data_IF_178631228720
#
_entry.id   IF_178631228720
#
_cell.length_a   1.000
_cell.length_b   1.000
_cell.length_c   1.000
_cell.angle_alpha   90.00
_cell.angle_beta   90.00
_cell.angle_gamma   90.00
#
_symmetry.space_group_name_H-M   'P 1'
#
loop_
_entity.id
_entity.type
_entity.pdbx_description
1 polymer ?
#
# COMPACT_ATOMS: atom_id res chain seq x y z
N UNK A 1 -24.72 14.50 13.88
CA UNK A 1 -24.92 13.04 13.95
C UNK A 1 -24.10 12.13 13.69
N UNK A 2 -23.40 11.63 14.40
CA UNK A 2 -22.44 10.76 14.43
C UNK A 2 -22.31 9.70 13.40
N UNK A 3 -21.95 9.87 12.26
CA UNK A 3 -22.07 8.49 11.38
C UNK A 3 -20.72 7.72 11.69
N UNK A 4 -21.04 6.53 11.36
CA UNK A 4 -20.32 5.59 12.16
C UNK A 4 -19.20 5.30 11.34
N UNK A 5 -17.81 6.34 12.65
CA UNK A 5 -16.51 5.76 12.11
C UNK A 5 -15.64 5.59 11.37
N UNK A 6 -15.44 5.60 10.24
CA UNK A 6 -14.44 4.84 9.42
C UNK A 6 -13.75 4.34 10.09
N UNK A 7 -13.12 2.73 9.66
CA UNK A 7 -12.14 2.51 10.62
C UNK A 7 -10.80 1.94 9.90
N UNK A 8 -9.62 2.81 10.00
CA UNK A 8 -8.16 2.33 9.57
C UNK A 8 -7.82 0.86 10.02
N UNK A 9 -7.05 0.27 9.81
CA UNK A 9 -6.00 -0.65 10.49
C UNK A 9 -4.83 -0.10 10.42
N UNK A 10 -3.93 -0.62 11.25
CA UNK A 10 -2.11 -0.30 11.66
C UNK A 10 -1.92 -1.29 12.12
N UNK A 11 -1.26 -2.24 11.40
CA UNK A 11 -1.02 -3.63 11.32
C UNK A 11 0.96 -3.45 11.17
N UNK A 12 2.00 -3.88 12.63
CA UNK A 12 3.03 -3.62 12.21
C UNK A 12 3.75 -4.57 13.27
N UNK A 13 4.50 -4.42 13.18
CA UNK A 13 5.24 -5.80 13.96
C UNK A 13 7.34 -5.01 13.62
N UNK A 14 8.09 -4.89 14.73
CA UNK A 14 9.45 -4.34 14.87
C UNK A 14 9.35 -2.95 14.76
N UNK A 15 8.49 -1.80 14.95
CA UNK A 15 8.22 -0.74 14.92
C UNK A 15 8.31 0.25 16.18
N UNK A 16 9.30 0.78 16.42
CA UNK A 16 9.20 1.89 17.80
C UNK A 16 8.02 2.45 18.07
N UNK A 17 7.61 3.07 19.71
CA UNK A 17 6.63 3.58 20.10
C UNK A 17 6.33 4.96 19.66
N UNK A 18 7.47 5.37 19.21
CA UNK A 18 7.55 6.73 18.61
C UNK A 18 7.09 6.75 17.51
N UNK A 19 7.14 5.93 16.30
CA UNK A 19 6.94 5.90 14.79
C UNK A 19 5.15 5.16 14.69
N UNK A 20 4.94 4.45 15.65
CA UNK A 20 3.60 4.18 15.81
C UNK A 20 2.94 5.12 15.90
N UNK A 21 3.11 6.41 17.19
CA UNK A 21 2.41 7.53 17.63
C UNK A 21 2.51 8.47 16.99
N UNK A 22 3.01 8.89 15.64
CA UNK A 22 3.11 9.45 14.74
C UNK A 22 2.54 9.61 13.76
N UNK A 23 2.41 7.99 13.27
CA UNK A 23 1.56 7.40 12.00
C UNK A 23 -0.30 7.12 12.78
N UNK A 24 -0.39 6.68 13.77
CA UNK A 24 -1.63 6.74 14.55
C UNK A 24 -2.44 8.18 14.31
N UNK A 25 -1.41 8.94 15.00
CA UNK A 25 -2.01 10.42 15.47
C UNK A 25 -2.58 10.82 13.46
N UNK A 26 -1.47 10.72 12.76
CA UNK A 26 -2.00 11.23 11.69
C UNK A 26 -3.16 10.63 10.71
N UNK A 27 -3.16 9.32 11.14
CA UNK A 27 -4.68 8.68 10.79
C UNK A 27 -5.70 8.80 11.55
N UNK A 28 -5.79 9.07 13.36
CA UNK A 28 -6.83 9.13 14.09
C UNK A 28 -7.38 10.62 14.00
N UNK A 29 -6.78 11.27 13.09
CA UNK A 29 -7.40 12.39 12.95
C UNK A 29 -8.95 12.47 11.91
N UNK A 30 -8.57 11.35 10.91
CA UNK A 30 -9.68 11.11 10.21
C UNK A 30 -10.13 9.72 9.80
N UNK A 31 -10.09 9.08 10.68
CA UNK A 31 -10.37 7.68 11.55
C UNK A 31 -10.27 6.94 12.57
N UNK A 32 -11.47 6.44 13.31
CA UNK A 32 -11.28 5.51 14.22
C UNK A 32 -9.84 4.57 14.06
N UNK A 33 -9.09 4.40 14.64
CA UNK A 33 -7.95 3.55 14.16
C UNK A 33 -7.60 2.35 15.20
N UNK A 34 -7.81 1.24 14.35
CA UNK A 34 -7.94 -0.21 15.24
C UNK A 34 -5.85 -0.82 14.95
N UNK A 35 -5.46 -0.85 15.92
CA UNK A 35 -3.81 -1.16 16.10
C UNK A 35 -3.79 -2.53 16.66
N UNK A 36 -3.03 -3.25 15.20
CA UNK A 36 -2.75 -4.60 15.73
C UNK A 36 -1.61 -5.30 15.45
N UNK A 37 -0.85 -6.00 16.22
CA UNK A 37 0.56 -6.22 16.14
C UNK A 37 0.39 -7.71 15.36
N UNK A 38 1.24 -7.65 14.32
CA UNK A 38 1.42 -8.49 13.40
C UNK A 38 2.26 -9.87 13.87
N UNK A 39 2.52 -10.73 13.12
CA UNK A 39 3.31 -11.89 13.15
C UNK A 39 4.51 -11.62 12.90
N UNK A 40 6.23 -12.12 13.39
CA UNK A 40 7.55 -11.72 12.69
C UNK A 40 7.14 -12.35 11.38
N UNK A 41 8.02 -11.60 10.20
CA UNK A 41 8.32 -12.06 8.67
C UNK A 41 9.55 -12.43 8.83
N UNK A 42 9.37 -13.52 8.11
CA UNK A 42 10.85 -14.30 8.35
C UNK A 42 12.08 -13.67 7.16
N UNK A 43 11.24 -12.85 6.29
CA UNK A 43 12.77 -12.16 5.51
C UNK A 43 12.80 -10.49 5.98
N UNK A 44 11.81 -10.31 7.20
CA UNK A 44 11.89 -8.44 7.16
C UNK A 44 12.15 -8.52 8.92
N UNK A 45 12.77 -7.40 9.04
CA UNK A 45 12.97 -7.22 10.82
C UNK A 45 11.83 -6.29 11.32
N UNK A 46 11.74 -5.41 10.17
CA UNK A 46 10.49 -4.69 10.54
C UNK A 46 9.06 -4.67 9.39
N UNK A 47 7.78 -4.79 10.20
CA UNK A 47 6.63 -5.19 9.04
C UNK A 47 5.65 -3.77 9.58
N UNK A 48 4.97 -3.00 8.58
CA UNK A 48 4.30 -2.12 8.46
C UNK A 48 2.63 -2.26 7.24
N UNK A 49 1.86 -2.49 8.10
CA UNK A 49 0.62 -1.94 7.31
C UNK A 49 -0.35 -1.11 7.50
N UNK A 50 -0.83 -0.42 6.40
CA UNK A 50 -2.08 0.73 6.84
C UNK A 50 -3.26 0.34 5.72
N UNK A 51 -4.28 -0.10 6.51
CA UNK A 51 -5.63 -0.18 5.61
C UNK A 51 -6.34 0.36 5.48
N UNK A 52 -6.72 1.76 4.68
CA UNK A 52 -7.59 2.76 4.66
C UNK A 52 -8.92 2.14 3.89
N UNK A 53 -10.26 2.19 5.45
CA UNK A 53 -11.55 1.89 4.74
C UNK A 53 -12.09 2.65 3.37
N UNK A 54 -11.57 3.24 2.22
CA UNK A 54 -11.60 4.35 1.33
C UNK A 54 -11.23 3.82 -0.34
N UNK A 55 -11.72 4.17 -0.98
CA UNK A 55 -11.45 3.54 -2.00
C UNK A 55 -9.88 4.75 -2.82
N UNK A 56 -9.12 3.83 -3.44
CA UNK A 56 -7.75 4.91 -3.74
C UNK A 56 -8.40 5.51 -4.82
N UNK A 57 -8.12 7.28 -4.89
CA UNK A 57 -9.20 7.87 -6.04
C UNK A 57 -9.02 9.53 -5.49
N UNK A 58 -8.87 10.34 -6.32
CA UNK A 58 -8.54 11.75 -6.14
C UNK A 58 -9.14 11.87 -4.75
N UNK A 59 -11.03 11.79 -4.78
CA UNK A 59 -11.39 12.29 -3.62
C UNK A 59 -11.17 11.75 -2.37
N UNK A 60 -10.45 10.38 -2.40
CA UNK A 60 -9.38 10.22 -0.94
C UNK A 60 -8.55 11.33 -0.46
N UNK A 61 -7.95 11.74 -1.95
CA UNK A 61 -6.52 12.51 -1.35
C UNK A 61 -7.12 13.76 -1.11
N UNK A 62 -7.79 13.98 -1.74
CA UNK A 62 -8.54 15.72 -1.51
C UNK A 62 -9.35 15.75 -0.14
N UNK A 63 -10.29 14.88 0.42
CA UNK A 63 -10.63 14.61 2.10
C UNK A 63 -9.03 14.18 2.42
N UNK A 64 -8.57 13.32 2.50
CA UNK A 64 -7.34 13.21 3.72
C UNK A 64 -6.25 14.20 3.70
N UNK A 65 -6.44 14.67 2.64
CA UNK A 65 -5.14 16.26 2.57
C UNK A 65 -3.68 15.44 1.96
N UNK A 66 -3.18 16.19 0.82
CA UNK A 66 -2.06 16.10 0.46
C UNK A 66 -1.07 16.20 1.72
N UNK A 67 -1.35 17.42 2.74
CA UNK A 67 -0.33 17.95 3.67
C UNK A 67 -0.14 16.42 4.78
N UNK A 68 -1.31 15.72 5.05
CA UNK A 68 -1.28 14.87 5.62
C UNK A 68 -0.72 13.21 4.63
N UNK A 69 -0.72 13.65 4.08
CA UNK A 69 -0.35 12.07 2.56
C UNK A 69 1.55 12.52 2.84
N UNK A 70 1.92 13.39 3.00
CA UNK A 70 3.20 13.64 2.53
C UNK A 70 3.76 13.61 3.86
N UNK A 71 2.88 13.64 4.92
CA UNK A 71 3.69 13.35 6.17
C UNK A 71 3.69 12.12 6.67
N UNK A 72 2.73 10.98 6.23
CA UNK A 72 3.23 10.05 5.97
C UNK A 72 3.67 9.11 5.21
N UNK A 73 4.15 9.55 3.96
CA UNK A 73 5.09 9.61 3.23
C UNK A 73 6.92 9.67 3.72
N UNK A 74 6.86 10.50 4.57
CA UNK A 74 8.00 11.49 5.22
C UNK A 74 8.61 10.11 6.40
N UNK A 75 7.19 10.01 7.36
CA UNK A 75 7.94 8.53 8.15
C UNK A 75 7.70 7.70 7.71
N UNK A 76 7.54 7.39 6.55
CA UNK A 76 7.59 5.61 5.79
C UNK A 76 9.12 5.61 5.61
N UNK A 77 9.46 6.93 5.11
CA UNK A 77 10.94 7.14 4.79
C UNK A 77 12.09 7.07 5.66
N UNK A 78 11.39 7.70 6.99
CA UNK A 78 12.38 8.06 8.02
C UNK A 78 12.44 6.69 8.60
N UNK A 79 11.89 5.99 8.70
CA UNK A 79 11.85 4.65 9.25
C UNK A 79 12.77 3.78 8.48
N UNK A 80 12.90 3.89 7.21
CA UNK A 80 13.38 3.09 6.33
C UNK A 80 15.17 3.91 6.88
N UNK A 81 15.10 5.00 6.56
CA UNK A 81 16.47 5.43 6.73
C UNK A 81 17.74 5.00 8.26
N UNK A 82 16.39 5.14 9.12
CA UNK A 82 16.80 4.71 10.75
C UNK A 82 17.73 3.38 10.74
N UNK A 83 17.04 2.28 9.49
CA UNK A 83 17.15 0.77 9.95
C UNK A 83 18.30 0.57 9.06
N UNK A 84 18.55 1.52 7.61
CA UNK A 84 19.57 1.25 6.76
C UNK A 84 19.36 0.39 5.90
N UNK A 85 19.89 -0.60 5.03
CA UNK A 85 20.18 -1.00 3.76
C UNK A 85 19.42 -2.54 4.34
N UNK A 86 19.61 -3.00 3.38
CA UNK A 86 18.87 -4.97 3.52
C UNK A 86 17.19 -4.61 3.62
N UNK A 87 16.92 -5.88 4.29
CA UNK A 87 15.32 -6.29 4.16
C UNK A 87 15.35 -6.00 5.47
N UNK A 88 15.30 -4.57 5.91
CA UNK A 88 14.78 -3.47 7.25
C UNK A 88 13.55 -3.72 7.74
N UNK A 89 12.67 -3.04 6.19
CA UNK A 89 11.31 -3.27 6.29
C UNK A 89 10.50 -3.45 5.25
N UNK A 90 9.62 -4.09 5.53
CA UNK A 90 8.64 -4.17 4.37
C UNK A 90 7.30 -3.60 5.36
N UNK A 91 6.70 -2.43 3.62
CA UNK A 91 5.79 -1.49 4.22
C UNK A 91 4.49 -2.17 3.04
N UNK A 92 3.23 -2.36 3.24
CA UNK A 92 2.09 -2.35 2.51
C UNK A 92 0.91 -1.13 2.90
N UNK A 93 0.21 -0.88 1.58
CA UNK A 93 -1.18 0.37 1.90
C UNK A 93 -2.00 -0.77 1.73
N UNK A 94 -3.34 -0.81 1.63
CA UNK A 94 -4.15 -1.28 1.20
C UNK A 94 -5.59 -0.31 1.33
N UNK A 95 -6.11 -0.53 0.35
CA UNK A 95 -7.68 0.46 -0.31
C UNK A 95 -9.12 0.14 -0.53
N UNK A 96 -9.57 0.10 0.27
CA UNK A 96 -11.12 -0.97 0.25
C UNK A 96 -11.66 -0.02 -0.92
N UNK A 97 -12.26 -0.88 -2.38
CA UNK A 97 -12.97 -0.73 -3.18
C UNK A 97 -13.10 -1.80 -3.66
N UNK A 98 -13.54 -1.30 -4.92
CA UNK A 98 -14.16 -2.38 -6.11
C UNK A 98 -13.23 -2.00 -7.47
N UNK A 99 -12.14 -2.58 -7.55
CA UNK A 99 -11.25 -3.71 -7.00
C UNK A 99 -10.57 -2.90 -5.25
N UNK A 100 -10.45 -3.73 -4.50
CA UNK A 100 -9.58 -3.32 -3.45
C UNK A 100 -8.03 -3.14 -4.17
N UNK A 101 -7.25 -2.25 -3.43
CA UNK A 101 -5.74 -2.17 -4.43
C UNK A 101 -4.80 -2.44 -3.25
N UNK A 102 -3.77 -2.82 -3.09
CA UNK A 102 -2.77 -3.16 -1.77
C UNK A 102 -1.45 -2.80 -2.75
N UNK A 103 -0.82 -1.71 -2.35
CA UNK A 103 0.39 -1.48 -2.49
C UNK A 103 1.61 -2.26 -1.57
N UNK A 104 2.55 -2.40 -2.55
CA UNK A 104 3.88 -3.20 -1.07
C UNK A 104 4.84 -2.89 -1.40
N UNK A 105 5.48 -1.98 -0.29
CA UNK A 105 7.24 -1.69 -0.73
C UNK A 105 7.95 -2.65 0.54
N UNK A 106 8.86 -3.14 -0.89
CA UNK A 106 9.86 -4.84 -0.25
C UNK A 106 11.56 -4.41 -0.60
N UNK A 107 11.48 -3.39 -0.69
CA UNK A 107 12.98 -2.67 -1.53
C UNK A 107 14.34 -2.57 -0.44
N UNK A 108 15.10 -3.74 -0.99
CA UNK A 108 16.24 -3.59 0.08
C UNK A 108 17.14 -1.87 -0.09
N UNK A 109 17.14 -1.62 -1.05
CA UNK A 109 17.82 -0.09 -1.19
C UNK A 109 17.19 0.76 -1.03
N UNK A 110 17.39 2.11 -0.38
CA UNK A 110 17.31 3.05 0.61
C UNK A 110 16.99 3.97 -0.87
N UNK A 111 17.44 4.32 -1.68
CA UNK A 111 16.91 5.42 -3.28
C UNK A 111 15.13 4.65 -3.67
N UNK A 112 15.43 3.31 -3.45
CA UNK A 112 14.01 2.77 -4.24
C UNK A 112 13.15 2.61 -3.21
N UNK A 113 13.11 2.34 -2.24
CA UNK A 113 12.23 2.13 -0.95
C UNK A 113 11.83 3.85 -1.17
N UNK A 114 12.60 4.54 -1.58
CA UNK A 114 11.73 6.22 -1.14
C UNK A 114 11.42 6.84 -2.55
N UNK A 115 11.69 6.19 -3.38
CA UNK A 115 11.05 6.15 -4.91
C UNK A 115 10.12 5.58 -5.13
N UNK A 116 9.77 4.80 -4.37
CA UNK A 116 8.31 3.76 -4.96
C UNK A 116 7.42 4.35 -3.36
N UNK A 117 8.08 4.63 -2.19
CA UNK A 117 6.61 5.73 -1.73
C UNK A 117 6.59 6.94 -2.32
N UNK A 118 7.21 7.83 -2.78
CA UNK A 118 7.18 8.98 -3.23
C UNK A 118 5.91 8.75 -4.81
N UNK A 119 6.12 7.37 -5.41
CA UNK A 119 5.37 7.55 -6.90
C UNK A 119 3.92 6.92 -6.58
N UNK A 120 3.41 6.31 -5.32
CA UNK A 120 2.36 5.72 -5.39
C UNK A 120 0.97 6.43 -5.47
N UNK A 121 1.03 7.46 -5.10
CA UNK A 121 -0.25 8.77 -5.99
C UNK A 121 -0.52 9.19 -7.38
N UNK A 122 0.85 8.62 -8.01
CA UNK A 122 0.96 8.40 -9.71
C UNK A 122 0.12 7.95 -10.21
N UNK A 123 -0.13 6.76 -9.40
CA UNK A 123 -0.88 5.22 -10.12
C UNK A 123 -2.17 5.75 -10.40
N UNK A 124 -3.12 7.03 -9.37
CA UNK A 124 -4.15 7.44 -9.82
C UNK A 124 -4.32 7.42 -11.50
N UNK A 125 -3.38 8.34 -12.26
CA UNK A 125 -3.75 8.47 -13.66
C UNK A 125 -3.49 7.36 -14.04
N UNK A 126 -2.84 6.21 -13.53
CA UNK A 126 -3.02 5.13 -14.33
C UNK A 126 -4.12 4.19 -14.55
N UNK A 127 -4.70 4.22 -13.51
CA UNK A 127 -5.76 3.23 -13.06
C UNK A 127 -6.64 2.94 -14.07
N UNK A 128 -7.62 4.03 -14.54
CA UNK A 128 -8.40 3.99 -16.08
C UNK A 128 -8.19 2.63 -16.86
N UNK A 129 -6.17 3.13 -17.32
CA UNK A 129 -5.67 2.68 -18.21
C UNK A 129 -5.40 0.88 -17.78
N UNK A 130 -4.75 0.92 -16.95
CA UNK A 130 -4.23 -0.34 -16.20
C UNK A 130 -5.80 -1.35 -15.71
N UNK A 131 -6.33 -0.96 -15.17
CA UNK A 131 -7.80 -1.68 -14.70
C UNK A 131 -9.44 -1.62 -15.71
N UNK A 132 -8.66 -0.94 -16.59
CA UNK A 132 -9.65 -0.96 -18.24
C UNK A 132 -10.43 -2.73 -18.08
N UNK A 133 -11.77 -2.62 -17.97
CA UNK A 133 -12.43 -4.46 -17.88
C UNK A 133 -12.17 -5.25 -18.81
N UNK A 134 -11.62 -4.44 -20.47
CA UNK A 134 -11.21 -5.03 -21.34
C UNK A 134 -10.13 -5.90 -21.44
N UNK A 135 -9.01 -5.17 -20.31
CA UNK A 135 -7.78 -5.36 -20.08
C UNK A 135 -7.29 -6.64 -19.70
N UNK A 136 -8.79 -6.57 -18.32
CA UNK A 136 -8.22 -7.64 -17.35
C UNK A 136 -9.20 -8.67 -17.20
N UNK A 137 -8.90 -9.84 -16.68
CA UNK A 137 -10.10 -10.93 -16.30
C UNK A 137 -11.57 -10.19 -15.48
N UNK A 138 -12.60 -10.34 -15.48
CA UNK A 138 -13.71 -10.45 -15.11
C UNK A 138 -13.78 -10.34 -13.55
N UNK A 139 -14.49 -10.27 -12.52
CA UNK A 139 -15.23 -10.16 -11.17
C UNK A 139 -13.71 -9.90 -10.77
N UNK A 140 -12.56 -9.28 -11.07
CA UNK A 140 -11.49 -9.05 -10.01
C UNK A 140 -12.00 -7.86 -9.04
N UNK A 141 -11.47 -8.78 -7.38
CA UNK A 141 -12.34 -8.19 -6.14
C UNK A 141 -10.94 -7.75 -5.45
N UNK A 142 -9.53 -7.96 -5.81
CA UNK A 142 -8.02 -7.24 -5.77
C UNK A 142 -7.26 -7.21 -6.69
N UNK A 143 -6.75 -6.28 -6.52
CA UNK A 143 -5.29 -6.14 -7.04
C UNK A 143 -3.91 -6.00 -6.34
N UNK A 144 -3.41 -6.35 -7.19
CA UNK A 144 -1.57 -5.79 -6.02
C UNK A 144 -0.79 -5.38 -7.03
N UNK A 145 0.07 -3.95 -6.61
CA UNK A 145 1.11 -3.79 -7.10
C UNK A 145 2.36 -3.72 -6.36
N UNK A 146 3.35 -4.20 -7.19
CA UNK A 146 4.54 -3.95 -6.62
C UNK A 146 5.56 -3.22 -7.36
N UNK A 147 6.68 -2.61 -6.61
CA UNK A 147 7.46 -1.88 -7.16
C UNK A 147 8.92 -2.45 -8.14
N UNK A 148 9.11 -1.53 -9.53
CA UNK A 148 9.84 -2.85 -10.19
C UNK A 148 11.26 -2.06 -10.01
N UNK A 149 11.94 -2.27 -9.87
CA UNK A 149 13.55 -2.09 -9.50
C UNK A 149 14.06 -1.51 -10.69
N UNK A 150 13.96 -2.32 -11.91
CA UNK A 150 14.88 -2.29 -13.20
C UNK A 150 14.54 -1.30 -13.69
N UNK A 151 12.98 -0.56 -13.52
CA UNK A 151 12.25 0.30 -14.26
C UNK A 151 12.13 1.42 -13.53
N UNK A 152 12.06 1.53 -12.06
CA UNK A 152 12.01 2.56 -11.26
C UNK A 152 10.08 2.91 -11.39
N UNK A 153 9.66 2.08 -11.39
CA UNK A 153 8.03 1.81 -11.92
C UNK A 153 6.96 0.92 -11.01
N UNK A 154 6.00 1.49 -10.27
CA UNK A 154 5.01 0.47 -10.27
C UNK A 154 4.21 -0.15 -11.17
N UNK A 155 4.28 -1.64 -10.84
CA UNK A 155 3.43 -2.32 -11.67
C UNK A 155 2.20 -3.28 -11.10
N UNK A 156 1.45 -3.32 -11.96
CA UNK A 156 0.49 -4.59 -11.97
C UNK A 156 0.75 -5.74 -11.47
N UNK A 157 1.02 -6.47 -10.20
CA UNK A 157 1.53 -7.42 -10.53
C UNK A 157 0.61 -8.66 -10.26
N UNK A 158 -0.23 -8.45 -9.65
CA UNK A 158 -1.34 -9.71 -9.21
C UNK A 158 -2.78 -9.42 -9.53
N UNK A 159 -3.50 -9.84 -9.87
CA UNK A 159 -4.81 -10.08 -9.73
C UNK A 159 -5.72 -11.39 -9.04
N UNK A 160 -6.84 -11.05 -8.17
CA UNK A 160 -7.59 -11.57 -7.43
C UNK A 160 -9.20 -11.63 -8.41
N UNK A 161 -9.53 -12.76 -8.30
CA UNK A 161 -11.18 -12.96 -8.02
C UNK A 161 -11.42 -14.30 -7.48
N UNK A 162 -11.80 -14.09 -6.69
CA UNK A 162 -12.42 -15.01 -5.04
C UNK A 162 -10.91 -15.65 -4.82
N UNK A 163 -11.26 -16.86 -5.08
CA UNK A 163 -9.99 -17.92 -5.38
C UNK A 163 -8.77 -17.93 -6.09
N UNK A 164 -9.27 -17.98 -7.33
CA UNK A 164 -8.07 -17.05 -8.59
C UNK A 164 -7.20 -16.38 -8.53
N UNK A 165 -6.05 -16.70 -8.67
CA UNK A 165 -5.00 -15.51 -8.65
C UNK A 165 -4.31 -15.67 -10.41
N UNK A 166 -4.52 -14.70 -10.87
CA UNK A 166 -3.40 -13.88 -12.03
C UNK A 166 -2.52 -13.36 -12.06
N UNK A 167 -1.74 -13.46 -13.03
CA UNK A 167 -0.41 -12.69 -13.13
C UNK A 167 -0.20 -12.39 -14.31
N UNK A 168 1.18 -11.71 -14.98
CA UNK A 168 0.70 -11.47 -16.70
C UNK A 168 2.65 -12.16 -16.71
N UNK A 169 1.93 -12.77 -18.04
CA UNK A 169 3.28 -13.54 -18.42
C UNK A 169 3.44 -13.22 -20.24
N UNK A 170 4.34 -12.13 -20.65
CA UNK A 170 4.31 -11.95 -21.64
C UNK A 170 3.05 -11.00 -22.53
N UNK A 171 2.71 -10.29 -21.27
CA UNK A 171 1.93 -9.04 -21.53
C UNK A 171 0.49 -9.37 -21.58
N UNK A 172 0.42 -10.68 -21.52
CA UNK A 172 -1.26 -11.56 -20.97
C UNK A 172 -1.52 -11.92 -19.63
N UNK A 173 -2.60 -11.81 -19.14
CA UNK A 173 -2.87 -11.60 -17.32
C UNK A 173 -3.34 -13.61 -17.87
N UNK A 174 -2.67 -14.28 -17.28
CA UNK A 174 -2.70 -15.69 -16.61
C UNK A 174 -2.78 -16.06 -15.18
N UNK A 175 -4.06 -17.51 -15.30
CA UNK A 175 -4.25 -17.80 -14.25
C UNK A 175 -3.39 -19.02 -13.89
N UNK A 176 -3.20 -18.67 -12.41
CA UNK A 176 -1.78 -19.19 -11.66
C UNK A 176 -2.71 -20.64 -11.11
N UNK A 177 -2.69 -21.93 -11.28
CA UNK A 177 -2.84 -23.20 -10.56
C UNK A 177 -2.23 -23.50 -9.53
#
# INVERSE_FOLDING_TARGET
MVQGSLVASLKYYGVSPWEIEVIYGLLHDMFAVEELETEQDEDFSTVIGVHFPLEFSDEFFKWFGYPRWDKIKGILKEMKRRRGGGRSIKMYMRFSGKPNIKFIVDLDEHRLFNTAIEKIDFILELLQYQLDPQKIPQNITDVVYMFDKSTDRWRLNALFSNDKKYVTVENEWKLVT
#
